data_IF_600654657241
#
_entry.id   IF_600654657241
#
_cell.length_a   1.000
_cell.length_b   1.000
_cell.length_c   1.000
_cell.angle_alpha   90.00
_cell.angle_beta   90.00
_cell.angle_gamma   90.00
#
_symmetry.space_group_name_H-M   'P 1'
#
loop_
_entity.id
_entity.type
_entity.pdbx_description
1 polymer ?
#
# COMPACT_ATOMS: atom_id res chain seq x y z
N UNK A 1 -23.14 -11.77 -15.81
CA UNK A 1 -22.11 -11.32 -15.03
C UNK A 1 -21.11 -11.93 -14.45
N UNK A 2 -19.70 -11.33 -15.26
CA UNK A 2 -18.79 -12.11 -14.47
C UNK A 2 -18.21 -11.56 -13.19
N UNK A 3 -17.64 -12.90 -12.27
CA UNK A 3 -17.44 -12.32 -10.76
C UNK A 3 -15.81 -12.04 -11.09
N UNK A 4 -16.11 -11.15 -10.03
CA UNK A 4 -13.89 -11.37 -9.94
C UNK A 4 -13.27 -12.58 -9.79
N UNK A 5 -12.46 -12.76 -9.92
CA UNK A 5 -12.26 -14.55 -10.15
C UNK A 5 -10.77 -14.49 -8.83
N UNK A 6 -10.32 -13.55 -8.57
CA UNK A 6 -9.55 -13.57 -7.03
C UNK A 6 -9.16 -12.11 -6.73
N UNK A 7 -9.54 -11.96 -5.31
CA UNK A 7 -8.85 -10.81 -4.02
C UNK A 7 -7.76 -11.32 -3.95
N UNK A 8 -6.64 -10.34 -4.76
CA UNK A 8 -5.25 -10.59 -3.86
C UNK A 8 -5.07 -9.56 -2.67
N UNK A 9 -4.62 -9.81 -1.72
CA UNK A 9 -4.44 -8.75 -0.22
C UNK A 9 -3.10 -8.86 -0.32
N UNK A 10 -2.25 -7.80 -0.24
CA UNK A 10 -1.09 -7.98 0.00
C UNK A 10 -0.64 -6.86 1.03
N UNK A 11 0.29 -7.37 1.95
CA UNK A 11 0.64 -6.18 2.98
C UNK A 11 2.04 -6.10 3.30
N UNK A 12 2.89 -4.65 2.81
CA UNK A 12 3.91 -4.44 3.01
C UNK A 12 4.16 -3.92 4.26
N UNK A 13 5.71 -4.25 4.84
CA UNK A 13 6.06 -3.19 6.03
C UNK A 13 7.52 -2.59 5.84
N UNK A 14 7.63 -1.70 5.82
CA UNK A 14 9.13 -0.85 5.38
C UNK A 14 9.34 -0.29 7.12
N UNK A 15 10.45 -0.75 7.41
CA UNK A 15 10.89 0.00 8.43
C UNK A 15 12.45 0.65 7.78
N UNK A 16 12.60 2.15 8.60
CA UNK A 16 13.25 3.39 8.05
C UNK A 16 14.72 3.15 9.95
N UNK A 17 15.41 3.28 9.37
CA UNK A 17 16.49 3.41 10.64
C UNK A 17 16.77 5.33 10.65
N UNK A 18 16.29 5.76 11.39
CA UNK A 18 16.44 7.57 11.49
C UNK A 18 18.21 7.49 11.95
N UNK A 19 18.55 8.44 11.05
CA UNK A 19 20.45 8.77 11.13
C UNK A 19 20.11 9.53 13.11
N UNK A 20 21.34 9.62 13.84
CA UNK A 20 21.51 10.47 14.70
C UNK A 20 21.30 12.19 14.58
N UNK A 21 21.90 12.22 13.14
CA UNK A 21 21.66 13.96 12.55
C UNK A 21 20.05 14.41 12.09
N UNK A 22 18.93 13.38 12.42
CA UNK A 22 17.85 13.94 12.01
C UNK A 22 16.83 13.84 13.19
N UNK A 23 15.84 15.38 12.98
CA UNK A 23 15.59 15.82 13.96
C UNK A 23 14.08 14.93 13.61
N UNK A 24 13.72 13.37 14.28
CA UNK A 24 12.19 13.24 13.49
C UNK A 24 10.92 14.19 13.71
N UNK A 25 10.66 14.79 14.91
CA UNK A 25 9.93 15.84 15.12
C UNK A 25 9.59 16.75 14.39
N UNK A 26 10.45 17.39 13.53
CA UNK A 26 10.36 18.16 12.73
C UNK A 26 9.48 17.32 10.93
N UNK A 27 9.73 16.02 10.93
CA UNK A 27 8.93 15.23 10.17
C UNK A 27 7.35 14.82 10.20
N UNK A 28 7.18 14.84 11.66
CA UNK A 28 5.67 14.44 12.42
C UNK A 28 4.67 14.69 11.72
N UNK A 29 4.40 16.08 11.63
CA UNK A 29 3.28 16.37 11.02
C UNK A 29 2.98 15.21 9.27
N UNK A 30 4.53 16.06 8.56
CA UNK A 30 3.85 14.90 7.48
C UNK A 30 3.89 13.69 7.32
N UNK A 31 4.32 12.62 8.31
CA UNK A 31 4.37 11.59 8.98
C UNK A 31 2.58 11.43 8.74
N UNK A 32 1.83 11.96 9.89
CA UNK A 32 0.55 12.31 10.07
C UNK A 32 -0.32 11.98 8.42
N UNK A 33 0.11 12.72 7.87
CA UNK A 33 -0.56 13.11 6.51
C UNK A 33 -0.34 12.19 5.67
N UNK A 34 0.51 11.40 5.45
CA UNK A 34 1.33 10.21 4.61
C UNK A 34 0.16 9.57 4.34
N UNK A 35 -0.89 8.71 5.51
CA UNK A 35 -1.88 7.74 5.06
C UNK A 35 -2.85 8.39 4.73
N UNK A 36 -2.94 9.12 4.04
CA UNK A 36 -4.25 10.34 3.58
C UNK A 36 -4.23 10.84 2.03
N UNK A 37 -2.81 10.72 1.64
CA UNK A 37 -1.99 11.26 0.69
C UNK A 37 -2.21 10.16 -0.67
N UNK A 38 -3.96 11.15 -1.90
CA UNK A 38 -4.67 10.31 -2.44
C UNK A 38 -3.78 9.12 -3.41
N UNK A 39 -2.37 9.81 -3.73
CA UNK A 39 -1.43 8.97 -4.89
C UNK A 39 -1.51 7.24 -4.15
N UNK A 40 -1.59 7.21 -2.76
CA UNK A 40 -1.65 5.52 -2.05
C UNK A 40 -2.61 4.52 -2.56
N UNK A 41 -4.18 5.58 -2.92
CA UNK A 41 -5.46 4.72 -3.23
C UNK A 41 -4.92 4.64 -4.94
N UNK A 42 -4.06 5.42 -5.90
CA UNK A 42 -4.08 5.11 -7.00
C UNK A 42 -3.32 3.43 -6.67
N UNK A 43 -2.12 3.57 -5.95
CA UNK A 43 -1.53 2.05 -6.00
C UNK A 43 -2.36 1.22 -5.82
N UNK A 44 -3.41 0.99 -5.26
CA UNK A 44 -4.25 -0.15 -5.02
C UNK A 44 -4.20 -0.13 -3.06
N UNK A 45 -3.29 0.82 -2.44
CA UNK A 45 -3.52 0.77 -1.08
C UNK A 45 -4.58 1.23 -0.67
N UNK A 46 -5.37 0.36 0.67
CA UNK A 46 -6.34 0.78 1.46
C UNK A 46 -6.18 0.94 2.84
N UNK A 47 -5.08 1.06 2.78
CA UNK A 47 -5.05 1.15 4.21
C UNK A 47 -3.13 1.69 4.56
N UNK A 48 -2.31 2.62 5.13
CA UNK A 48 -1.23 2.34 6.09
C UNK A 48 -1.08 3.03 7.03
N UNK A 49 -0.50 2.65 8.03
CA UNK A 49 -0.31 3.00 9.49
C UNK A 49 1.49 3.59 9.69
N UNK A 50 1.69 4.54 10.16
CA UNK A 50 3.11 5.33 10.66
C UNK A 50 3.32 4.97 12.12
N UNK A 51 4.41 4.22 12.37
CA UNK A 51 4.47 4.48 14.07
C UNK A 51 5.51 4.88 13.61
N UNK A 52 6.05 6.15 14.94
CA UNK A 52 7.30 7.17 14.61
C UNK A 52 8.28 6.76 16.41
N UNK A 53 9.59 6.41 16.41
CA UNK A 53 10.04 6.29 17.46
C UNK A 53 10.96 7.39 17.76
N UNK A 54 11.93 7.69 18.59
CA UNK A 54 13.17 8.63 18.31
C UNK A 54 13.95 8.02 17.20
N UNK A 55 14.48 6.66 17.13
CA UNK A 55 15.23 6.13 16.72
C UNK A 55 14.69 5.42 14.65
N UNK A 56 13.67 5.27 14.62
CA UNK A 56 13.26 4.74 13.54
C UNK A 56 11.59 4.93 13.31
N UNK A 57 11.56 4.76 12.04
CA UNK A 57 9.70 5.49 11.06
C UNK A 57 9.61 3.55 10.62
N UNK A 58 8.52 2.99 11.15
CA UNK A 58 7.74 2.30 10.57
C UNK A 58 6.75 2.31 10.10
N UNK A 59 6.30 1.74 8.74
CA UNK A 59 5.07 1.89 7.51
C UNK A 59 4.33 0.49 7.63
N UNK A 60 3.23 0.21 7.74
CA UNK A 60 2.81 -0.61 7.53
C UNK A 60 1.83 -0.73 6.60
N UNK A 61 1.67 -1.47 5.40
CA UNK A 61 1.15 -0.93 4.18
C UNK A 61 -0.02 -1.77 3.67
N UNK A 62 -1.63 -1.83 3.50
CA UNK A 62 -2.23 -3.19 3.02
C UNK A 62 -2.86 -2.37 1.83
N UNK A 63 -2.50 -3.26 0.86
CA UNK A 63 -3.18 -2.90 -0.78
C UNK A 63 -3.88 -4.15 -0.67
N UNK A 64 -4.76 -4.15 -1.74
CA UNK A 64 -5.82 -5.06 -2.64
C UNK A 64 -5.93 -4.75 -3.87
N UNK A 65 -5.20 -6.01 -4.60
CA UNK A 65 -5.69 -5.89 -6.16
C UNK A 65 -6.53 -6.92 -6.48
N UNK A 66 -7.63 -6.41 -7.33
CA UNK A 66 -8.78 -7.66 -8.00
C UNK A 66 -7.86 -8.06 -9.43
N UNK A 67 -7.47 -9.30 -9.51
CA UNK A 67 -7.35 -9.82 -10.84
C UNK A 67 -8.55 -9.91 -11.15
N UNK A 68 -8.73 -9.12 -12.71
CA UNK A 68 -9.80 -9.83 -13.55
C UNK A 68 -9.34 -10.68 -14.03
N UNK A 69 -9.66 -11.97 -14.22
CA UNK A 69 -9.33 -13.00 -15.20
C UNK A 69 -9.82 -12.80 -16.98
N UNK A 70 -8.51 -12.59 -17.93
CA UNK A 70 -8.81 -12.87 -19.45
C UNK A 70 -10.00 -13.96 -19.12
N UNK A 71 -11.34 -13.68 -20.12
CA UNK A 71 -11.81 -15.15 -20.70
C UNK A 71 -10.91 -14.86 -22.00
N UNK A 72 -10.16 -15.87 -22.34
CA UNK A 72 -9.69 -16.39 -23.51
C UNK A 72 -11.20 -16.69 -23.76
N UNK A 73 -11.83 -15.61 -24.78
CA UNK A 73 -13.11 -15.92 -25.79
C UNK A 73 -12.42 -17.15 -26.44
N UNK A 74 -13.50 -18.60 -26.26
CA UNK A 74 -13.26 -19.87 -27.06
C UNK A 74 -13.48 -19.37 -28.21
N UNK A 75 -12.46 -19.44 -29.01
CA UNK A 75 -12.37 -19.91 -30.65
C UNK A 75 -13.15 -20.72 -30.61
N UNK A 76 -14.23 -21.08 -30.95
CA UNK A 76 -15.19 -22.51 -31.18
C UNK A 76 -14.94 -22.07 -32.62
N UNK A 77 -13.77 -22.72 -33.37
CA UNK A 77 -13.58 -22.83 -34.67
C UNK A 77 -14.68 -23.96 -34.71
N UNK A 78 -15.19 -24.53 -36.43
CA UNK A 78 -16.03 -25.46 -36.81
C UNK A 78 -17.71 -25.13 -36.80
#
# INVERSE_FOLDING_TARGET
MRQPTEKVQMMMHLALQVSENVNIQMFQPYLREAPRASHLEALGMIGMTVFVTEESIEIIMIGMTVMVGEETTGMTGG
#
